data_IF_428985565325
#
_entry.id   IF_428985565325
#
_cell.length_a   1.000
_cell.length_b   1.000
_cell.length_c   1.000
_cell.angle_alpha   90.00
_cell.angle_beta   90.00
_cell.angle_gamma   90.00
#
_symmetry.space_group_name_H-M   'P 1'
#
loop_
_entity.id
_entity.type
_entity.pdbx_description
1 polymer ?
#
# COMPACT_ATOMS: atom_id res chain seq x y z
N UNK A 1 39.99 -4.60 10.10
CA UNK A 1 40.69 -5.63 9.57
C UNK A 1 40.54 -7.00 10.70
N UNK A 2 39.25 -7.52 10.33
CA UNK A 2 38.83 -8.91 11.45
C UNK A 2 39.68 -9.89 10.86
N UNK A 3 40.28 -10.35 11.88
CA UNK A 3 41.65 -11.71 11.84
C UNK A 3 40.15 -12.11 12.17
N UNK A 4 40.19 -13.45 11.22
CA UNK A 4 39.78 -14.60 10.41
C UNK A 4 40.22 -15.53 11.16
N UNK A 5 40.07 -16.47 12.21
CA UNK A 5 40.38 -17.58 12.81
C UNK A 5 39.61 -18.60 12.73
N UNK A 6 40.34 -19.62 11.81
CA UNK A 6 39.37 -21.26 11.66
C UNK A 6 39.24 -21.32 13.27
N UNK A 7 37.73 -22.11 13.19
CA UNK A 7 37.34 -22.94 14.18
C UNK A 7 38.28 -23.78 14.20
N UNK A 8 39.57 -24.22 15.30
CA UNK A 8 40.01 -25.29 15.79
C UNK A 8 39.35 -25.33 17.07
N UNK A 9 38.18 -26.35 17.26
CA UNK A 9 37.98 -26.61 18.35
C UNK A 9 38.03 -25.98 19.99
N UNK A 10 37.86 -24.57 19.73
CA UNK A 10 37.22 -24.53 20.87
C UNK A 10 35.77 -23.57 20.79
N UNK A 11 34.90 -23.71 21.80
CA UNK A 11 33.52 -23.75 21.42
C UNK A 11 32.90 -22.17 21.72
N UNK A 12 33.51 -21.72 21.38
CA UNK A 12 33.01 -20.17 20.86
C UNK A 12 32.54 -19.67 19.58
N UNK A 13 31.22 -19.93 19.42
CA UNK A 13 30.81 -19.29 18.21
C UNK A 13 30.43 -17.94 18.16
N UNK A 14 31.28 -17.84 17.26
CA UNK A 14 31.56 -16.30 16.88
C UNK A 14 30.06 -15.72 15.61
N UNK A 15 29.31 -16.56 15.50
CA UNK A 15 28.40 -15.80 14.90
C UNK A 15 28.21 -15.44 13.49
N UNK A 16 29.93 -16.07 12.78
CA UNK A 16 29.89 -16.13 11.46
C UNK A 16 30.38 -17.60 11.60
N UNK A 17 29.72 -18.41 10.25
CA UNK A 17 30.84 -19.79 9.68
C UNK A 17 31.82 -19.84 9.20
N UNK A 18 31.71 -18.50 8.10
CA UNK A 18 32.85 -19.11 7.31
C UNK A 18 33.21 -17.91 6.29
N UNK A 19 34.46 -17.51 5.10
CA UNK A 19 33.85 -16.27 4.59
C UNK A 19 32.84 -16.77 3.02
N UNK A 20 32.09 -15.99 2.94
CA UNK A 20 31.13 -15.82 1.96
C UNK A 20 32.08 -16.42 0.41
N UNK A 21 31.98 -17.45 -0.49
CA UNK A 21 32.73 -17.49 -1.86
C UNK A 21 32.13 -16.02 -2.32
N UNK A 22 31.13 -15.46 -2.31
CA UNK A 22 30.94 -14.15 -2.77
C UNK A 22 31.62 -12.93 -2.37
N UNK A 23 32.69 -13.30 -1.52
CA UNK A 23 33.83 -12.08 -0.92
C UNK A 23 34.74 -12.48 -2.11
N UNK A 24 35.24 -13.60 -2.55
CA UNK A 24 36.02 -13.46 -3.55
C UNK A 24 35.75 -12.68 -5.21
N UNK A 25 34.42 -12.29 -5.51
CA UNK A 25 33.91 -11.32 -6.39
C UNK A 25 34.62 -9.82 -6.15
N UNK A 26 35.50 -9.91 -7.41
CA UNK A 26 35.85 -8.56 -7.59
C UNK A 26 34.75 -7.42 -7.89
N UNK A 27 34.59 -6.43 -6.88
CA UNK A 27 33.84 -5.39 -6.72
C UNK A 27 32.51 -5.77 -6.25
N UNK A 28 32.47 -6.99 -5.66
CA UNK A 28 31.03 -7.43 -4.69
C UNK A 28 31.52 -6.78 -3.03
N UNK A 29 31.11 -5.58 -2.80
CA UNK A 29 31.04 -5.46 -1.21
C UNK A 29 30.19 -6.66 -0.44
N UNK A 30 30.47 -7.42 0.65
CA UNK A 30 29.74 -7.92 1.62
C UNK A 30 29.16 -7.04 2.24
N UNK A 31 28.64 -6.16 2.90
CA UNK A 31 28.12 -5.13 3.64
C UNK A 31 27.18 -4.65 2.87
N UNK A 32 27.47 -3.64 2.02
CA UNK A 32 26.61 -2.97 0.99
C UNK A 32 25.96 -3.99 -0.04
N UNK A 33 26.44 -4.73 -0.59
CA UNK A 33 25.98 -5.47 -1.65
C UNK A 33 24.74 -6.48 -1.37
N UNK A 34 24.71 -6.93 0.23
CA UNK A 34 23.48 -7.21 0.21
C UNK A 34 22.36 -6.53 0.91
N UNK A 35 21.04 -7.01 0.29
CA UNK A 35 19.96 -6.31 0.98
C UNK A 35 18.94 -7.15 2.09
N UNK A 36 18.33 -6.27 2.84
CA UNK A 36 17.61 -6.85 3.80
C UNK A 36 16.15 -6.60 3.23
N UNK A 37 15.64 -8.00 2.48
CA UNK A 37 14.25 -8.23 2.56
C UNK A 37 13.33 -7.41 3.44
N UNK A 38 12.66 -6.54 3.24
CA UNK A 38 11.22 -5.71 3.73
C UNK A 38 10.47 -6.65 4.34
N UNK A 39 9.78 -7.67 2.87
CA UNK A 39 8.38 -8.58 3.53
C UNK A 39 9.31 -9.67 4.47
N UNK A 40 10.09 -10.14 4.53
CA UNK A 40 10.49 -11.53 5.28
C UNK A 40 11.20 -10.82 6.82
N UNK A 41 11.47 -9.96 6.29
CA UNK A 41 12.14 -9.40 7.78
C UNK A 41 11.62 -8.56 8.62
N UNK A 42 10.43 -8.07 8.14
CA UNK A 42 9.29 -6.62 8.69
C UNK A 42 8.78 -6.89 9.17
N UNK A 43 7.55 -7.71 7.88
CA UNK A 43 5.88 -7.93 7.70
C UNK A 43 6.10 -9.64 7.96
N UNK A 44 6.86 -10.78 8.03
CA UNK A 44 6.77 -11.98 8.22
C UNK A 44 7.49 -12.12 9.50
N UNK A 45 8.63 -11.42 9.43
CA UNK A 45 9.54 -11.74 11.07
C UNK A 45 9.15 -10.78 12.13
N UNK A 46 9.67 -9.31 12.17
CA UNK A 46 9.43 -8.24 12.87
C UNK A 46 7.55 -8.13 13.70
N UNK A 47 7.29 -8.08 12.75
CA UNK A 47 5.57 -7.75 13.26
C UNK A 47 5.01 -8.97 13.27
N UNK A 48 5.18 -10.01 12.94
CA UNK A 48 4.36 -11.26 13.28
C UNK A 48 4.66 -11.96 14.51
N UNK A 49 6.12 -11.63 15.05
CA UNK A 49 6.96 -11.88 16.18
C UNK A 49 6.02 -11.35 17.57
N UNK A 50 6.06 -10.10 16.85
CA UNK A 50 5.27 -8.89 18.08
C UNK A 50 4.11 -9.41 18.32
N UNK A 51 2.86 -9.87 17.14
CA UNK A 51 1.87 -9.89 17.44
C UNK A 51 1.73 -11.43 18.08
N UNK A 52 2.84 -12.49 18.10
CA UNK A 52 2.69 -14.03 18.72
C UNK A 52 3.20 -13.31 20.31
N UNK A 53 4.10 -12.60 20.46
CA UNK A 53 4.32 -11.71 21.51
C UNK A 53 3.11 -11.47 22.48
N UNK A 54 1.79 -10.40 21.55
CA UNK A 54 1.14 -9.69 22.53
C UNK A 54 -0.19 -10.57 22.29
N UNK A 55 -0.38 -11.61 21.72
CA UNK A 55 -1.95 -12.20 21.76
C UNK A 55 -1.82 -14.36 21.54
N UNK A 56 -0.30 -14.09 22.30
CA UNK A 56 0.15 -16.08 22.41
C UNK A 56 -0.53 -16.46 23.91
N UNK A 57 -1.68 -17.01 24.02
CA UNK A 57 -1.57 -17.67 25.29
C UNK A 57 -0.46 -18.42 26.07
N UNK A 58 0.41 -18.80 25.87
CA UNK A 58 1.28 -19.08 25.88
C UNK A 58 2.25 -17.48 27.36
N UNK A 59 2.11 -16.80 26.75
CA UNK A 59 2.17 -15.27 27.25
C UNK A 59 1.36 -14.68 28.57
N UNK A 60 0.95 -15.39 28.86
CA UNK A 60 -0.66 -14.61 29.44
C UNK A 60 0.11 -14.03 31.04
N UNK A 61 1.13 -13.85 31.36
CA UNK A 61 1.70 -13.90 32.37
C UNK A 61 2.64 -12.72 31.89
N UNK A 62 2.72 -11.98 30.84
CA UNK A 62 3.62 -11.85 30.47
C UNK A 62 2.77 -9.44 30.68
N UNK A 63 3.68 -8.92 31.06
CA UNK A 63 2.85 -7.14 30.64
C UNK A 63 2.66 -6.45 29.66
N UNK A 64 2.81 -7.45 28.31
CA UNK A 64 2.33 -7.14 27.07
C UNK A 64 1.44 -7.76 26.43
N UNK A 65 0.93 -9.33 27.38
CA UNK A 65 -0.18 -9.58 26.84
C UNK A 65 -1.76 -8.83 26.45
N UNK A 66 -2.28 -9.18 25.68
CA UNK A 66 -3.18 -8.52 25.22
C UNK A 66 -4.64 -9.54 24.50
N UNK A 67 -3.85 -10.72 24.55
CA UNK A 67 -5.22 -11.63 23.93
C UNK A 67 -6.30 -11.38 24.59
N UNK A 68 -6.39 -11.44 25.69
CA UNK A 68 -7.86 -11.16 26.03
C UNK A 68 -8.96 -10.13 25.26
N UNK A 69 -8.40 -9.55 25.12
CA UNK A 69 -8.87 -8.32 24.56
C UNK A 69 -9.05 -8.60 22.98
N UNK A 70 -8.47 -9.47 22.15
CA UNK A 70 -8.61 -10.07 20.95
C UNK A 70 -9.40 -9.68 20.39
N UNK A 71 -11.22 -9.77 20.96
CA UNK A 71 -12.60 -9.37 20.62
C UNK A 71 -12.90 -8.24 20.28
N UNK A 72 -12.14 -7.32 21.60
CA UNK A 72 -12.42 -5.78 20.86
C UNK A 72 -11.49 -5.04 19.81
N UNK A 73 -10.04 -5.47 19.50
CA UNK A 73 -9.18 -5.26 18.67
C UNK A 73 -9.79 -6.14 17.07
N UNK A 74 -10.78 -7.02 17.46
CA UNK A 74 -11.13 -7.39 15.41
C UNK A 74 -12.51 -7.13 15.62
N UNK A 75 -13.57 -6.45 16.47
CA UNK A 75 -14.33 -5.48 16.00
C UNK A 75 -13.99 -4.31 15.97
N UNK A 76 -12.38 -3.22 15.45
CA UNK A 76 -12.37 -2.51 15.37
C UNK A 76 -11.77 -2.72 14.18
N UNK A 77 -10.98 -3.85 13.79
CA UNK A 77 -10.20 -4.08 12.59
C UNK A 77 -11.62 -4.12 11.03
N UNK A 78 -12.55 -4.98 11.75
CA UNK A 78 -13.95 -5.03 10.75
C UNK A 78 -14.48 -3.19 10.13
N UNK A 79 -13.70 -2.63 10.85
CA UNK A 79 -13.80 -0.88 10.45
C UNK A 79 -13.17 -0.45 9.47
N UNK A 80 -12.37 -1.08 9.06
CA UNK A 80 -11.74 -0.32 7.96
C UNK A 80 -11.67 -1.10 6.50
N UNK A 81 -12.14 0.03 5.99
CA UNK A 81 -12.28 0.21 4.48
C UNK A 81 -11.17 0.34 3.72
N UNK A 82 -9.85 -0.38 3.34
CA UNK A 82 -8.76 -0.02 2.42
C UNK A 82 -9.14 0.39 1.16
N UNK A 83 -8.41 1.28 0.21
CA UNK A 83 -8.62 1.10 -1.49
C UNK A 83 -8.07 -0.50 -1.60
N UNK A 84 -8.56 -0.03 -3.15
CA UNK A 84 -8.22 -1.04 -3.86
C UNK A 84 -6.69 -1.49 -4.07
N UNK A 85 -5.90 -0.24 -3.70
CA UNK A 85 -4.48 -0.34 -3.70
C UNK A 85 -4.16 -1.70 -2.74
N UNK A 86 -4.67 -1.58 -1.81
CA UNK A 86 -4.52 -3.17 -1.09
C UNK A 86 -5.33 -4.18 -1.26
N UNK A 87 -4.57 -5.46 -1.86
CA UNK A 87 -5.18 -6.44 -2.29
C UNK A 87 -6.29 -7.11 -1.05
N UNK A 88 -5.24 -7.43 -0.21
CA UNK A 88 -6.50 -7.83 0.72
C UNK A 88 -7.24 -7.14 1.86
N UNK A 89 -8.60 -7.55 2.03
CA UNK A 89 -9.04 -7.27 3.23
C UNK A 89 -9.07 -7.45 4.77
N UNK A 90 -9.30 -6.62 5.55
CA UNK A 90 -8.83 -6.57 6.85
C UNK A 90 -9.33 -8.52 7.13
N UNK A 91 -8.88 -9.05 7.83
CA UNK A 91 -9.03 -10.42 8.79
C UNK A 91 -9.01 -9.99 10.00
N UNK A 92 -9.49 -10.89 10.70
CA UNK A 92 -9.93 -11.33 11.92
C UNK A 92 -8.16 -11.57 12.29
N UNK A 93 -7.82 -10.86 13.70
CA UNK A 93 -6.32 -11.36 14.61
C UNK A 93 -6.50 -12.59 14.83
N UNK A 94 -7.59 -13.06 15.16
CA UNK A 94 -7.77 -14.45 16.21
C UNK A 94 -7.07 -15.22 15.13
N UNK A 95 -7.16 -15.27 13.84
CA UNK A 95 -6.84 -16.06 12.67
C UNK A 95 -5.36 -15.39 11.86
N UNK A 96 -4.28 -14.57 12.81
CA UNK A 96 -3.47 -14.22 12.45
C UNK A 96 -2.16 -15.24 12.10
N UNK A 97 -2.35 -16.68 12.67
CA UNK A 97 -1.93 -17.59 12.46
C UNK A 97 -1.35 -17.99 10.55
N UNK A 98 -1.96 -17.36 10.13
CA UNK A 98 -2.63 -17.79 8.11
C UNK A 98 -2.46 -16.78 7.48
N UNK A 99 -2.15 -14.84 8.52
CA UNK A 99 -1.72 -13.86 7.77
C UNK A 99 -0.93 -14.10 7.01
N UNK A 100 -0.50 -13.78 5.58
CA UNK A 100 -0.10 -12.70 4.42
C UNK A 100 1.35 -12.21 5.04
N UNK A 101 1.96 -11.53 3.92
CA UNK A 101 3.36 -11.11 4.54
C UNK A 101 2.52 -9.06 4.11
N UNK A 102 1.53 -9.00 3.22
CA UNK A 102 1.28 -7.92 3.11
C UNK A 102 -0.35 -7.54 4.21
N UNK A 103 -0.67 -8.67 4.74
CA UNK A 103 -1.54 -8.19 5.98
C UNK A 103 -0.78 -7.77 7.09
N UNK A 104 0.42 -8.26 7.54
CA UNK A 104 1.32 -8.23 8.42
C UNK A 104 1.64 -6.50 7.97
N UNK A 105 2.57 -5.98 6.77
CA UNK A 105 2.12 -4.97 6.66
C UNK A 105 1.40 -3.83 6.47
N UNK A 106 -0.52 -4.64 6.23
CA UNK A 106 -1.22 -3.53 6.13
C UNK A 106 -1.16 -3.20 7.89
N UNK A 107 -1.62 -4.24 8.78
CA UNK A 107 -1.33 -4.20 9.93
C UNK A 107 -0.24 -3.34 10.43
N UNK A 108 0.74 -3.44 10.68
CA UNK A 108 1.89 -2.21 11.06
C UNK A 108 1.96 -0.80 10.58
N UNK A 109 1.09 -0.64 9.51
CA UNK A 109 1.27 0.66 8.86
C UNK A 109 0.03 1.50 9.35
N UNK A 110 -0.99 0.27 9.14
CA UNK A 110 -2.66 1.46 9.03
C UNK A 110 -2.99 0.93 10.49
N UNK A 111 -3.64 -0.30 10.72
CA UNK A 111 -4.15 -1.13 11.64
C UNK A 111 -4.18 -0.60 12.92
N UNK A 112 -2.29 -1.42 13.15
CA UNK A 112 -1.99 -1.42 14.74
C UNK A 112 -1.75 -0.13 15.39
N UNK A 113 -1.73 0.85 14.67
CA UNK A 113 -1.81 2.31 14.84
C UNK A 113 -2.76 2.86 15.68
N UNK A 114 -3.99 2.32 15.40
CA UNK A 114 -5.54 2.74 15.34
C UNK A 114 -6.11 1.80 16.54
N UNK A 115 -5.80 0.39 16.38
CA UNK A 115 -6.46 -0.20 17.20
C UNK A 115 -5.77 -0.47 18.38
N UNK A 116 -4.58 -0.54 18.73
CA UNK A 116 -3.64 -0.85 19.77
C UNK A 116 -3.73 -0.03 20.77
N UNK A 117 -3.69 1.55 20.36
CA UNK A 117 -3.67 2.39 21.48
C UNK A 117 -4.08 2.93 22.62
N UNK A 118 -5.53 2.17 22.74
CA UNK A 118 -6.05 1.83 24.08
C UNK A 118 -6.36 0.55 24.49
N UNK A 119 -5.30 -0.45 23.97
CA UNK A 119 -5.11 -1.80 24.32
C UNK A 119 -4.08 -2.15 24.80
N UNK A 120 -2.74 -2.02 23.94
CA UNK A 120 -1.54 -2.34 24.22
C UNK A 120 -0.84 -1.38 25.07
N UNK A 121 -0.17 -1.73 26.32
CA UNK A 121 0.19 -0.94 27.28
C UNK A 121 1.02 0.34 26.95
N UNK A 122 1.06 1.29 27.36
CA UNK A 122 1.57 2.63 26.78
C UNK A 122 2.96 2.20 26.35
N UNK A 123 3.78 1.70 27.25
CA UNK A 123 5.10 1.30 27.02
C UNK A 123 5.62 0.48 25.98
N UNK A 124 4.73 -0.54 25.49
CA UNK A 124 4.81 -1.58 24.34
C UNK A 124 4.27 -0.97 23.12
N UNK A 125 3.09 -0.24 23.03
CA UNK A 125 2.64 0.68 22.10
C UNK A 125 3.37 1.67 21.95
N UNK A 126 4.36 2.70 22.59
CA UNK A 126 4.98 3.74 22.38
C UNK A 126 6.29 2.93 21.36
N UNK A 127 6.83 2.24 21.72
CA UNK A 127 7.90 1.23 21.05
C UNK A 127 7.55 0.55 19.78
N UNK A 128 6.28 -0.01 19.77
CA UNK A 128 6.08 -0.49 18.19
C UNK A 128 5.69 0.98 17.55
N UNK A 129 5.53 1.94 17.98
CA UNK A 129 5.41 3.27 16.67
C UNK A 129 6.37 3.85 16.44
N UNK A 130 8.05 3.19 17.07
CA UNK A 130 9.20 3.55 16.75
C UNK A 130 9.11 2.63 15.42
N UNK A 131 8.94 1.87 15.22
CA UNK A 131 9.03 0.50 14.26
C UNK A 131 7.72 1.27 13.21
N UNK A 132 6.67 1.58 13.88
CA UNK A 132 5.66 1.86 12.27
C UNK A 132 6.41 2.84 11.62
N UNK A 133 6.77 4.12 12.49
CA UNK A 133 7.48 5.57 11.58
C UNK A 133 8.44 5.22 10.71
N UNK A 134 9.59 4.63 11.18
CA UNK A 134 10.68 3.74 10.85
C UNK A 134 10.41 3.61 9.28
N UNK A 135 9.24 2.39 9.25
CA UNK A 135 9.10 1.54 8.27
C UNK A 135 8.39 2.49 7.28
N UNK A 136 7.27 3.34 8.17
CA UNK A 136 6.51 3.96 6.69
C UNK A 136 7.47 5.28 5.85
N UNK A 137 8.42 5.87 7.14
CA UNK A 137 9.48 6.70 6.54
C UNK A 137 10.20 6.09 5.42
N UNK A 138 10.47 4.70 5.61
CA UNK A 138 11.77 3.99 4.22
C UNK A 138 10.96 3.26 3.70
N UNK A 139 9.81 3.78 3.04
CA UNK A 139 8.74 2.92 2.01
C UNK A 139 8.28 4.16 1.41
N UNK A 140 8.62 5.47 1.42
CA UNK A 140 8.12 6.52 0.70
C UNK A 140 8.66 6.99 -0.68
N UNK A 141 7.72 7.46 -1.51
CA UNK A 141 8.29 7.43 -2.83
C UNK A 141 9.99 8.48 -2.84
N UNK A 142 9.46 9.27 -1.98
CA UNK A 142 10.40 10.37 -1.63
C UNK A 142 11.27 10.11 -0.57
N UNK A 143 12.30 10.36 -0.18
CA UNK A 143 12.80 10.00 1.35
C UNK A 143 14.50 10.79 1.33
N UNK A 144 14.02 12.11 1.99
CA UNK A 144 15.26 13.12 2.33
C UNK A 144 16.36 12.91 3.36
N UNK A 145 17.35 13.16 3.40
CA UNK A 145 18.58 12.70 4.43
C UNK A 145 17.80 12.65 6.03
N UNK A 146 17.36 13.70 6.27
CA UNK A 146 16.40 14.23 7.36
C UNK A 146 15.75 13.04 8.02
N UNK A 147 14.80 12.23 7.28
CA UNK A 147 14.09 11.48 7.15
C UNK A 147 14.38 9.97 7.65
N UNK A 148 15.62 9.99 6.54
CA UNK A 148 16.14 8.67 6.81
C UNK A 148 17.35 9.08 8.13
N UNK A 149 17.96 9.93 8.23
CA UNK A 149 18.42 9.81 9.79
C UNK A 149 17.15 9.43 11.06
N UNK A 150 15.87 10.27 10.88
CA UNK A 150 14.89 9.94 11.88
C UNK A 150 14.54 8.74 11.90
N UNK A 151 14.13 7.88 10.27
CA UNK A 151 13.76 6.96 10.81
C UNK A 151 15.17 5.63 11.48
N UNK A 152 16.55 6.00 11.18
CA UNK A 152 17.60 5.09 11.85
C UNK A 152 17.57 5.12 12.84
N UNK A 153 17.15 6.78 13.72
CA UNK A 153 17.60 6.89 15.53
C UNK A 153 16.05 6.29 16.19
N UNK A 154 15.09 5.70 15.11
CA UNK A 154 13.58 5.16 15.53
C UNK A 154 13.84 3.57 15.28
N UNK A 155 14.66 3.09 14.59
CA UNK A 155 15.09 2.02 14.49
C UNK A 155 15.94 1.79 15.71
N UNK A 156 17.28 1.84 15.59
CA UNK A 156 17.93 1.88 16.54
C UNK A 156 17.58 1.86 18.06
N UNK A 157 16.84 2.64 18.34
CA UNK A 157 15.81 2.92 19.95
C UNK A 157 14.96 2.02 19.99
N UNK A 158 14.16 1.64 18.60
CA UNK A 158 13.36 0.06 18.50
C UNK A 158 14.07 -1.44 19.24
N UNK A 159 15.12 -1.61 18.51
CA UNK A 159 16.02 -2.26 19.00
C UNK A 159 16.74 -2.64 20.27
N UNK A 160 17.29 -1.01 20.38
CA UNK A 160 18.10 -1.14 21.83
C UNK A 160 16.97 -1.97 22.96
N UNK A 161 15.69 -1.12 22.96
CA UNK A 161 14.80 -1.11 24.02
C UNK A 161 14.10 -2.63 23.97
N UNK A 162 14.26 -3.31 22.64
CA UNK A 162 13.47 -4.60 22.65
C UNK A 162 13.96 -5.70 23.86
N UNK A 163 15.18 -5.88 23.92
CA UNK A 163 15.86 -6.94 25.12
C UNK A 163 15.28 -6.34 26.36
N UNK A 164 14.82 -5.02 26.89
CA UNK A 164 14.13 -4.50 27.99
C UNK A 164 13.13 -4.67 27.99
N UNK A 165 12.50 -4.78 26.91
CA UNK A 165 10.55 -5.10 26.87
C UNK A 165 10.46 -6.49 26.91
N UNK A 166 10.96 -6.96 26.00
CA UNK A 166 10.22 -8.85 25.64
C UNK A 166 11.14 -9.34 26.21
N UNK A 167 12.33 -9.32 26.48
CA UNK A 167 13.29 -9.97 26.54
C UNK A 167 14.83 -10.57 26.11
N UNK A 168 15.39 -11.03 26.40
CA UNK A 168 16.50 -11.91 25.92
C UNK A 168 16.14 -12.78 24.64
N UNK A 169 15.20 -13.60 25.28
CA UNK A 169 14.94 -15.14 24.13
C UNK A 169 14.29 -14.68 23.23
N UNK A 170 13.76 -13.54 23.10
CA UNK A 170 13.17 -12.76 22.20
C UNK A 170 13.72 -11.78 21.02
N UNK A 171 14.92 -11.14 21.40
CA UNK A 171 16.02 -10.80 20.11
C UNK A 171 16.64 -12.10 19.05
N UNK A 172 15.04 -11.61 18.08
CA UNK A 172 15.35 -12.52 16.55
C UNK A 172 16.98 -12.05 15.91
N UNK A 173 17.09 -12.63 15.13
CA UNK A 173 17.97 -11.87 13.49
C UNK A 173 17.21 -11.33 12.86
N UNK A 174 15.61 -11.25 13.40
CA UNK A 174 15.35 -10.17 12.08
C UNK A 174 14.83 -8.89 12.99
N UNK A 175 14.94 -9.27 14.39
CA UNK A 175 15.05 -7.88 15.22
C UNK A 175 16.53 -7.22 14.79
N UNK A 176 17.54 -8.05 15.16
CA UNK A 176 18.66 -7.40 14.98
C UNK A 176 19.51 -6.70 13.82
N UNK A 177 18.68 -7.31 12.36
CA UNK A 177 18.93 -6.76 10.88
C UNK A 177 18.05 -5.33 10.65
N UNK A 178 16.84 -4.97 11.44
CA UNK A 178 16.23 -3.59 11.43
C UNK A 178 17.40 -2.69 11.42
N UNK A 179 18.70 -2.33 12.44
CA UNK A 179 19.56 -1.74 12.22
C UNK A 179 20.00 -1.23 10.91
N UNK A 180 20.31 -1.93 10.10
CA UNK A 180 20.70 -2.15 8.55
C UNK A 180 20.14 -1.76 7.76
N UNK A 181 18.29 -1.17 7.95
CA UNK A 181 17.30 -1.07 7.09
C UNK A 181 17.82 0.47 6.43
N UNK A 182 18.20 1.52 7.12
CA UNK A 182 18.40 2.74 6.80
C UNK A 182 19.65 2.65 5.93
N UNK A 183 20.60 1.76 6.00
CA UNK A 183 21.89 1.58 5.39
C UNK A 183 21.53 1.12 3.46
N UNK A 184 20.43 0.14 3.85
CA UNK A 184 19.96 -0.78 2.76
C UNK A 184 19.06 0.60 1.89
N UNK A 185 18.43 1.12 2.76
CA UNK A 185 17.66 2.54 1.78
C UNK A 185 18.35 3.70 1.49
N UNK A 186 19.72 3.88 1.87
CA UNK A 186 20.41 4.67 1.19
C UNK A 186 21.62 4.14 -0.21
N UNK A 187 21.91 3.07 -0.18
CA UNK A 187 22.72 1.79 -0.99
C UNK A 187 21.62 1.63 -2.21
N UNK A 188 20.39 1.53 -1.75
CA UNK A 188 19.43 0.78 -3.01
C UNK A 188 18.22 1.22 -2.98
N UNK A 189 18.18 2.51 -2.39
CA UNK A 189 16.69 3.03 -2.55
C UNK A 189 15.51 2.63 -1.81
N UNK A 190 14.10 3.31 -2.39
CA UNK A 190 13.33 2.83 -0.71
C UNK A 190 13.06 1.87 -0.24
N UNK A 191 12.78 0.67 0.76
CA UNK A 191 12.29 -0.98 0.58
C UNK A 191 11.55 -1.48 -0.35
N UNK A 192 10.61 -0.94 -1.15
CA UNK A 192 9.72 -0.95 -2.09
C UNK A 192 10.40 -1.81 -3.10
N UNK A 193 11.63 -1.15 -3.43
CA UNK A 193 12.46 -1.44 -4.62
C UNK A 193 12.45 -2.33 -5.24
N UNK A 194 13.50 -3.49 -3.37
CA UNK A 194 13.65 -4.60 -3.90
C UNK A 194 13.17 -5.60 -2.75
N UNK A 195 11.55 -5.57 -2.32
CA UNK A 195 11.17 -6.19 -1.59
C UNK A 195 10.58 -7.41 -2.15
N UNK A 196 10.48 -8.42 -1.48
CA UNK A 196 10.46 -10.00 -2.26
C UNK A 196 8.86 -10.03 -2.85
N UNK A 197 7.94 -9.18 -2.88
CA UNK A 197 6.66 -9.08 -3.22
C UNK A 197 6.78 -9.28 -4.39
N UNK A 198 7.28 -8.39 -5.25
CA UNK A 198 7.53 -8.20 -6.75
C UNK A 198 7.34 -10.19 -7.22
N UNK A 199 9.06 -10.92 -6.88
CA UNK A 199 9.50 -12.19 -6.70
C UNK A 199 8.21 -12.80 -6.51
N UNK A 200 7.78 -13.22 -5.46
CA UNK A 200 6.70 -14.04 -4.88
C UNK A 200 5.29 -14.12 -5.46
N UNK A 201 4.71 -12.50 -5.91
CA UNK A 201 3.64 -12.70 -6.95
C UNK A 201 4.12 -13.23 -8.72
N UNK A 202 5.54 -13.08 -8.68
CA UNK A 202 5.99 -14.04 -10.32
C UNK A 202 5.93 -15.42 -9.75
N UNK A 203 6.65 -15.99 -8.69
CA UNK A 203 6.36 -17.40 -8.82
C UNK A 203 4.72 -18.03 -9.06
N UNK A 204 3.47 -17.00 -8.20
CA UNK A 204 2.38 -17.64 -8.66
C UNK A 204 1.92 -17.18 -10.05
N UNK A 205 2.16 -16.56 -11.11
CA UNK A 205 2.28 -16.85 -12.40
C UNK A 205 3.05 -17.48 -12.58
N UNK A 206 4.32 -17.96 -12.12
CA UNK A 206 5.04 -18.93 -13.34
C UNK A 206 4.34 -20.32 -12.83
N UNK A 207 3.70 -20.70 -11.85
CA UNK A 207 3.29 -21.95 -10.79
C UNK A 207 1.66 -22.15 -12.13
N UNK A 208 1.07 -21.09 -13.14
CA UNK A 208 -0.01 -21.42 -13.63
C UNK A 208 0.60 -21.77 -15.20
N UNK A 209 2.07 -21.36 -15.28
CA UNK A 209 2.26 -22.22 -16.86
C UNK A 209 2.78 -23.25 -16.92
N UNK A 210 2.32 -24.10 -16.30
CA UNK A 210 2.42 -25.75 -16.61
C UNK A 210 1.51 -26.76 -15.72
N UNK A 211 0.92 -27.32 -16.66
CA UNK A 211 -0.30 -28.52 -16.36
C UNK A 211 0.11 -29.68 -15.47
N UNK A 212 1.20 -30.09 -16.12
CA UNK A 212 1.99 -31.54 -16.37
C UNK A 212 3.16 -31.90 -15.02
N UNK A 213 3.63 -32.77 -14.36
CA UNK A 213 4.73 -32.93 -13.76
C UNK A 213 5.84 -33.08 -14.46
N UNK A 214 5.74 -33.66 -15.91
CA UNK A 214 7.14 -34.02 -16.31
C UNK A 214 7.47 -32.56 -17.33
N UNK A 215 8.83 -32.47 -17.14
CA UNK A 215 9.83 -31.55 -17.95
C UNK A 215 9.51 -30.22 -17.42
N UNK A 216 9.03 -29.91 -16.15
CA UNK A 216 7.73 -28.37 -15.45
C UNK A 216 8.68 -27.36 -16.03
N UNK A 217 10.23 -27.13 -16.24
CA UNK A 217 10.81 -25.93 -16.38
C UNK A 217 10.51 -25.70 -17.79
N UNK A 218 10.83 -27.05 -18.35
CA UNK A 218 10.23 -26.28 -20.16
C UNK A 218 9.38 -26.20 -20.78
N UNK A 219 8.28 -26.49 -19.99
CA UNK A 219 6.84 -26.19 -19.92
C UNK A 219 6.44 -25.10 -19.64
N UNK A 220 6.90 -24.28 -18.37
CA UNK A 220 7.02 -23.04 -17.98
C UNK A 220 8.08 -22.09 -18.96
N UNK A 221 8.93 -22.22 -19.30
CA UNK A 221 9.13 -21.64 -20.66
C UNK A 221 8.76 -21.59 -21.79
N UNK A 222 8.71 -22.34 -22.43
CA UNK A 222 7.82 -22.71 -23.59
C UNK A 222 6.60 -21.41 -23.32
N UNK A 223 6.21 -21.75 -22.39
CA UNK A 223 4.63 -20.90 -22.47
C UNK A 223 4.67 -19.80 -22.22
N UNK A 224 5.52 -18.86 -21.37
CA UNK A 224 6.28 -18.12 -21.22
C UNK A 224 6.61 -17.32 -22.68
N UNK A 225 7.82 -18.05 -23.12
CA UNK A 225 7.94 -17.55 -24.55
C UNK A 225 6.91 -17.31 -25.82
N UNK A 226 5.75 -18.13 -25.55
CA UNK A 226 4.76 -17.78 -26.54
C UNK A 226 3.84 -17.15 -26.34
N UNK A 227 3.28 -16.42 -24.55
CA UNK A 227 2.53 -15.24 -24.62
C UNK A 227 3.64 -14.06 -25.01
N UNK A 228 4.88 -14.27 -24.36
CA UNK A 228 5.72 -12.64 -24.72
C UNK A 228 5.84 -13.13 -26.52
N UNK A 229 5.82 -13.40 -27.55
CA UNK A 229 5.53 -13.77 -28.79
C UNK A 229 4.36 -13.17 -28.82
N UNK A 230 3.37 -13.78 -28.59
CA UNK A 230 2.13 -13.53 -28.74
C UNK A 230 1.74 -12.03 -29.17
N UNK A 231 2.24 -11.36 -28.20
CA UNK A 231 2.01 -9.93 -27.42
C UNK A 231 2.89 -9.29 -28.71
N UNK A 232 4.61 -9.48 -29.12
CA UNK A 232 5.16 -8.55 -29.39
C UNK A 232 4.63 -8.73 -31.15
N UNK A 233 4.75 -10.03 -31.75
CA UNK A 233 4.45 -10.45 -32.85
C UNK A 233 2.86 -10.35 -33.61
N UNK A 234 1.81 -10.61 -32.83
CA UNK A 234 0.71 -10.37 -32.96
C UNK A 234 0.37 -8.41 -33.09
N UNK A 235 0.72 -8.08 -32.68
CA UNK A 235 0.20 -6.76 -32.84
C UNK A 235 1.18 -6.16 -34.09
N UNK A 236 1.77 -7.19 -34.55
CA UNK A 236 2.46 -6.76 -36.29
C UNK A 236 1.67 -7.64 -36.93
N UNK A 237 1.65 -8.50 -36.59
CA UNK A 237 0.34 -9.59 -37.61
C UNK A 237 -0.72 -9.10 -37.61
N UNK A 238 -1.83 -8.60 -37.00
CA UNK A 238 -2.68 -7.80 -36.84
C UNK A 238 -3.38 -6.23 -37.36
N UNK A 239 -2.03 -5.77 -37.87
CA UNK A 239 -2.37 -4.98 -38.53
C UNK A 239 -3.02 -5.17 -39.74
N UNK A 240 -3.27 -5.73 -40.50
CA UNK A 240 -3.67 -6.03 -42.05
C UNK A 240 -4.58 -7.32 -41.54
N UNK A 241 -5.01 -7.35 -40.40
CA UNK A 241 -6.05 -8.54 -40.16
C UNK A 241 -8.01 -8.09 -40.24
N UNK A 242 -8.30 -8.74 -40.70
CA UNK A 242 -9.58 -8.40 -40.68
C UNK A 242 -10.17 -7.94 -39.16
N UNK A 243 -11.16 -6.57 -39.66
CA UNK A 243 -11.59 -6.48 -38.07
C UNK A 243 -12.09 -7.49 -37.09
N UNK A 244 -12.61 -8.33 -37.27
CA UNK A 244 -12.98 -9.07 -36.21
C UNK A 244 -11.47 -10.27 -35.53
N UNK A 245 -10.77 -10.10 -36.55
CA UNK A 245 -9.70 -11.01 -36.16
C UNK A 245 -8.41 -10.19 -34.86
N UNK A 246 -8.54 -9.11 -35.77
CA UNK A 246 -8.18 -7.89 -34.56
C UNK A 246 -8.80 -7.77 -33.50
N UNK A 247 -10.02 -7.27 -33.31
CA UNK A 247 -11.48 -7.82 -31.69
C UNK A 247 -10.68 -8.90 -31.02
N UNK A 248 -10.80 -9.81 -31.30
CA UNK A 248 -10.38 -11.37 -30.82
C UNK A 248 -9.13 -11.48 -30.21
N UNK A 249 -8.15 -11.10 -31.25
CA UNK A 249 -6.77 -11.11 -30.13
C UNK A 249 -6.59 -9.93 -29.39
N UNK A 250 -7.46 -8.84 -29.60
CA UNK A 250 -6.67 -7.86 -28.28
C UNK A 250 -7.95 -8.31 -27.03
N UNK A 251 -8.81 -8.77 -27.34
CA UNK A 251 -9.94 -9.82 -26.72
C UNK A 251 -8.95 -10.79 -25.57
N UNK A 252 -8.09 -11.44 -26.84
CA UNK A 252 -6.88 -12.62 -25.62
C UNK A 252 -6.17 -11.79 -24.78
N UNK A 253 -5.35 -10.75 -25.78
CA UNK A 253 -3.77 -10.24 -25.19
C UNK A 253 -4.30 -9.45 -24.23
N UNK A 254 -5.07 -8.96 -24.02
CA UNK A 254 -5.83 -7.52 -22.96
C UNK A 254 -6.14 -8.45 -21.95
N UNK A 255 -6.26 -10.03 -22.23
CA UNK A 255 -6.97 -10.76 -20.89
C UNK A 255 -8.21 -9.99 -20.03
N UNK A 256 -8.75 -8.78 -20.48
CA UNK A 256 -9.55 -8.84 -20.09
C UNK A 256 -11.16 -9.05 -21.08
N UNK A 257 -11.65 -9.97 -20.24
CA UNK A 257 -13.27 -9.88 -21.10
C UNK A 257 -13.92 -8.45 -21.32
N UNK A 258 -14.00 -8.21 -22.26
CA UNK A 258 -14.11 -6.48 -22.72
C UNK A 258 -15.07 -6.38 -21.70
N UNK A 259 -15.02 -5.03 -20.79
CA UNK A 259 -16.00 -4.92 -19.99
C UNK A 259 -16.60 -3.84 -20.82
N UNK A 260 -18.33 -4.42 -20.72
CA UNK A 260 -19.41 -3.58 -21.45
C UNK A 260 -19.66 -2.51 -20.93
N UNK A 261 -19.98 -1.82 -21.95
CA UNK A 261 -20.56 -0.12 -20.80
C UNK A 261 -19.01 0.67 -20.77
N UNK A 262 -18.38 0.85 -21.64
CA UNK A 262 -17.03 1.77 -21.05
C UNK A 262 -16.69 2.55 -21.75
N UNK A 263 -16.54 3.85 -21.24
CA UNK A 263 -16.10 5.39 -22.10
C UNK A 263 -14.85 5.71 -22.12
N UNK A 264 -14.52 6.06 -22.87
CA UNK A 264 -12.86 6.78 -22.68
C UNK A 264 -13.07 7.83 -23.15
N UNK A 265 -12.41 9.15 -22.49
CA UNK A 265 -12.19 10.09 -22.87
C UNK A 265 -10.94 11.14 -22.11
N UNK A 266 -9.94 12.00 -22.39
CA UNK A 266 -9.05 12.25 -22.26
C UNK A 266 -8.04 10.98 -20.92
N UNK A 267 -8.32 9.98 -21.26
CA UNK A 267 -6.95 8.73 -20.66
C UNK A 267 -8.22 8.43 -19.68
N UNK A 268 -9.23 9.37 -19.24
CA UNK A 268 -10.24 8.10 -18.19
C UNK A 268 -11.00 7.26 -18.76
N UNK A 269 -11.22 6.29 -18.23
CA UNK A 269 -12.39 5.30 -17.87
C UNK A 269 -13.35 5.40 -17.68
N UNK A 270 -14.65 5.83 -17.61
CA UNK A 270 -15.16 5.62 -17.12
C UNK A 270 -16.53 4.08 -17.25
N UNK A 271 -16.74 3.60 -16.41
CA UNK A 271 -17.71 2.17 -16.37
C UNK A 271 -19.46 2.35 -16.43
N UNK A 272 -19.70 1.52 -16.71
CA UNK A 272 -21.71 1.60 -16.87
C UNK A 272 -22.15 2.58 -18.09
N UNK A 273 -23.66 2.41 -18.16
CA UNK A 273 -24.02 3.56 -18.88
C UNK A 273 -24.01 4.86 -18.98
N UNK A 274 -23.52 5.07 -18.01
CA UNK A 274 -24.11 6.64 -17.65
C UNK A 274 -25.32 6.98 -17.75
N UNK A 275 -25.50 8.29 -16.86
CA UNK A 275 -26.73 9.10 -16.37
C UNK A 275 -26.93 10.41 -17.22
N UNK A 276 -27.86 10.32 -18.55
CA UNK A 276 -27.76 11.99 -18.99
C UNK A 276 -28.68 12.78 -17.89
N UNK A 277 -28.19 13.87 -17.64
CA UNK A 277 -28.82 15.20 -16.98
C UNK A 277 -28.38 16.48 -17.15
N UNK A 278 -29.06 17.19 -16.95
CA UNK A 278 -28.66 18.89 -16.56
C UNK A 278 -27.86 18.40 -15.60
N UNK A 279 -26.89 19.92 -15.53
CA UNK A 279 -25.90 20.11 -14.92
C UNK A 279 -26.66 21.06 -13.71
N UNK A 280 -26.70 21.15 -12.44
CA UNK A 280 -27.68 22.33 -11.86
C UNK A 280 -26.70 23.42 -12.06
N UNK A 281 -27.54 24.49 -11.21
CA UNK A 281 -26.56 25.88 -11.29
C UNK A 281 -24.88 25.58 -10.63
N UNK A 282 -24.68 24.83 -9.59
CA UNK A 282 -23.69 25.26 -8.65
C UNK A 282 -22.79 24.27 -9.53
N UNK A 283 -23.35 23.05 -9.77
CA UNK A 283 -22.47 21.83 -10.92
C UNK A 283 -21.53 22.59 -11.90
N UNK A 284 -22.78 23.90 -12.20
CA UNK A 284 -22.35 24.13 -14.06
C UNK A 284 -21.46 25.30 -14.10
N UNK A 285 -21.43 26.44 -12.37
CA UNK A 285 -20.72 27.30 -12.23
C UNK A 285 -19.44 26.64 -12.12
N UNK A 286 -19.18 25.47 -11.65
CA UNK A 286 -18.06 25.35 -10.65
C UNK A 286 -17.01 24.55 -12.06
N UNK A 287 -17.78 23.87 -13.03
CA UNK A 287 -17.67 23.54 -14.35
C UNK A 287 -16.36 24.30 -14.85
N UNK A 288 -17.56 25.50 -15.23
CA UNK A 288 -17.43 26.69 -16.15
C UNK A 288 -15.84 27.45 -15.61
N UNK A 289 -16.14 27.42 -14.49
CA UNK A 289 -14.89 28.02 -13.66
C UNK A 289 -13.79 27.41 -14.16
N UNK A 290 -13.65 25.45 -13.68
CA UNK A 290 -13.00 25.36 -14.12
C UNK A 290 -12.25 25.13 -15.21
N UNK A 291 -13.18 25.01 -16.11
CA UNK A 291 -12.71 25.08 -17.54
C UNK A 291 -11.66 25.68 -18.55
N UNK A 292 -12.23 27.14 -17.49
CA UNK A 292 -12.88 28.73 -17.78
C UNK A 292 -13.09 29.07 -19.19
N UNK A 293 -14.21 28.07 -19.56
CA UNK A 293 -15.17 28.29 -20.97
C UNK A 293 -16.28 27.55 -20.72
N UNK A 294 -17.46 28.03 -21.26
CA UNK A 294 -18.73 27.92 -21.39
C UNK A 294 -19.01 26.57 -21.80
N UNK A 295 -20.33 25.58 -21.23
CA UNK A 295 -20.22 24.22 -21.42
C UNK A 295 -21.90 23.99 -22.18
N UNK A 296 -21.94 22.59 -22.73
CA UNK A 296 -23.32 22.29 -22.53
C UNK A 296 -24.03 21.80 -21.47
N UNK A 297 -25.34 22.41 -21.03
CA UNK A 297 -26.40 22.06 -19.60
C UNK A 297 -26.19 21.07 -19.51
N UNK A 298 -26.43 19.33 -20.85
CA UNK A 298 -25.92 18.20 -20.40
C UNK A 298 -24.92 17.65 -20.20
N UNK A 299 -24.80 16.96 -19.47
CA UNK A 299 -23.90 16.03 -18.98
C UNK A 299 -23.83 14.71 -19.02
N UNK A 300 -23.07 13.57 -18.91
CA UNK A 300 -23.24 12.46 -18.70
C UNK A 300 -22.41 11.78 -17.49
N UNK A 301 -23.14 11.61 -16.00
CA UNK A 301 -22.89 11.18 -15.01
C UNK A 301 -22.58 9.58 -14.83
N UNK A 302 -20.95 9.61 -13.82
CA UNK A 302 -20.67 7.91 -13.95
C UNK A 302 -20.25 8.18 -12.66
N UNK A 303 -20.49 6.67 -12.12
CA UNK A 303 -20.02 6.20 -10.51
C UNK A 303 -18.80 5.78 -10.10
N UNK A 304 -18.26 5.61 -11.67
CA UNK A 304 -16.89 4.54 -11.72
C UNK A 304 -16.08 4.82 -12.87
N UNK A 305 -14.50 5.17 -12.09
CA UNK A 305 -13.47 6.10 -13.13
C UNK A 305 -12.52 4.60 -13.22
N UNK A 306 -11.83 5.02 -13.75
CA UNK A 306 -10.08 4.22 -13.60
C UNK A 306 -9.27 5.75 -14.58
N UNK A 307 -8.48 6.12 -13.81
CA UNK A 307 -7.20 7.09 -14.47
C UNK A 307 -6.07 6.11 -13.91
N UNK A 308 -4.89 6.25 -14.91
CA UNK A 308 -3.51 5.86 -14.59
C UNK A 308 -3.54 4.34 -13.91
N UNK A 309 -4.28 3.15 -14.15
CA UNK A 309 -4.44 1.96 -13.27
C UNK A 309 -4.85 1.81 -12.27
N UNK A 310 -5.36 3.00 -11.71
CA UNK A 310 -6.72 3.30 -10.30
C UNK A 310 -7.80 3.30 -10.68
N UNK A 311 -8.39 2.38 -9.99
CA UNK A 311 -10.24 2.50 -9.23
C UNK A 311 -10.28 4.16 -8.58
N UNK A 312 -11.81 4.74 -9.04
CA UNK A 312 -11.98 5.54 -8.58
C UNK A 312 -13.52 5.14 -8.46
N UNK A 313 -14.06 5.55 -7.00
CA UNK A 313 -15.73 5.08 -7.15
C UNK A 313 -16.41 6.80 -6.54
N UNK A 314 -16.95 6.71 -7.12
CA UNK A 314 -18.28 8.15 -6.51
C UNK A 314 -18.64 7.29 -4.85
N UNK A 315 -18.84 8.76 -4.26
CA UNK A 315 -20.15 8.21 -2.97
C UNK A 315 -21.47 7.79 -3.29
N UNK A 316 -21.64 7.99 -4.31
CA UNK A 316 -23.34 7.47 -4.99
C UNK A 316 -22.82 5.87 -5.68
N UNK A 317 -22.31 5.59 -5.47
CA UNK A 317 -21.99 3.88 -6.02
C UNK A 317 -22.79 3.26 -5.13
N UNK A 318 -24.09 2.77 -5.42
CA UNK A 318 -24.81 2.10 -4.64
C UNK A 318 -24.72 0.41 -4.02
N UNK A 319 -23.38 0.29 -4.34
CA UNK A 319 -22.98 -1.00 -3.82
C UNK A 319 -22.58 -0.93 -2.67
N UNK A 320 -23.09 -2.00 -1.57
CA UNK A 320 -22.01 -1.80 -0.19
C UNK A 320 -20.73 -2.06 -0.30
N UNK A 321 -19.67 -0.93 0.00
CA UNK A 321 -18.57 -1.23 -0.70
C UNK A 321 -17.60 -1.62 0.77
N UNK A 322 -17.03 -2.51 0.84
CA UNK A 322 -16.09 -3.10 1.96
C UNK A 322 -14.77 -2.14 1.69
N UNK A 323 -14.37 -1.48 0.58
CA UNK A 323 -13.32 -0.93 0.30
C UNK A 323 -13.86 0.94 -0.08
N UNK A 324 -13.23 1.43 0.22
CA UNK A 324 -12.89 3.22 0.23
C UNK A 324 -12.21 3.70 -0.91
N UNK A 325 -13.03 4.00 -1.83
CA UNK A 325 -12.15 4.35 -2.83
C UNK A 325 -12.81 5.64 -3.86
N UNK A 326 -13.43 5.99 -2.63
CA UNK A 326 -14.07 7.83 -2.49
C UNK A 326 -13.48 8.96 -1.93
N UNK A 327 -12.33 8.67 -0.81
CA UNK A 327 -11.46 9.51 -0.25
C UNK A 327 -10.19 9.45 -0.91
N UNK A 328 -9.98 11.13 -1.25
CA UNK A 328 -8.48 10.74 -2.21
C UNK A 328 -7.74 12.21 -1.76
N UNK A 329 -6.21 11.80 -1.73
CA UNK A 329 -5.70 13.21 -1.60
C UNK A 329 -5.08 13.54 -2.86
N UNK A 330 -5.31 15.04 -2.95
CA UNK A 330 -4.69 15.90 -4.07
C UNK A 330 -3.29 15.64 -4.52
N UNK A 331 -2.97 16.35 -5.63
CA UNK A 331 -1.35 17.01 -5.52
C UNK A 331 -1.09 18.01 -4.55
N UNK A 332 -1.90 18.64 -4.38
CA UNK A 332 -1.62 20.06 -3.57
C UNK A 332 -1.52 19.76 -2.21
N UNK A 333 -1.76 18.46 -1.74
CA UNK A 333 -2.03 17.76 -0.20
C UNK A 333 -3.77 18.14 0.23
N UNK A 334 -4.32 18.54 -0.22
CA UNK A 334 -5.83 18.79 0.17
C UNK A 334 -6.41 17.52 0.23
N UNK A 335 -7.48 17.39 1.13
CA UNK A 335 -7.85 15.73 0.85
C UNK A 335 -9.58 15.65 0.46
N UNK A 336 -9.88 15.35 -0.37
CA UNK A 336 -11.57 15.41 -0.83
C UNK A 336 -12.22 14.01 -0.95
N UNK A 337 -13.18 14.22 -1.39
CA UNK A 337 -14.24 12.87 -1.28
C UNK A 337 -15.13 13.52 -2.62
N UNK A 338 -14.73 12.17 -3.59
CA UNK A 338 -15.58 12.02 -4.95
C UNK A 338 -17.37 11.92 -4.76
N UNK A 339 -18.10 12.72 -5.31
CA UNK A 339 -19.05 13.15 -5.35
C UNK A 339 -19.70 12.29 -6.71
N UNK A 340 -18.96 12.49 -7.88
CA UNK A 340 -19.23 12.17 -9.18
C UNK A 340 -18.36 11.79 -10.19
N UNK A 341 -18.79 11.69 -10.96
CA UNK A 341 -17.48 11.60 -12.35
C UNK A 341 -18.59 12.60 -13.65
N UNK A 342 -18.09 13.18 -14.22
CA UNK A 342 -18.74 14.05 -15.36
C UNK A 342 -18.07 13.68 -16.65
N UNK A 343 -18.76 13.48 -18.07
CA UNK A 343 -18.50 13.64 -18.99
C UNK A 343 -19.31 14.79 -19.63
N UNK A 344 -18.56 16.15 -19.96
CA UNK A 344 -18.94 17.57 -20.02
C UNK A 344 -18.86 17.62 -21.85
N UNK A 345 -19.23 18.85 -22.62
CA UNK A 345 -19.04 18.63 -23.49
C UNK A 345 -19.31 19.94 -23.92
N UNK A 346 -17.87 21.09 -24.43
CA UNK A 346 -17.77 22.73 -25.06
C UNK A 346 -18.76 22.76 -25.69
N UNK A 347 -19.16 23.67 -25.64
CA UNK A 347 -20.19 24.27 -27.19
C UNK A 347 -19.65 23.87 -28.41
N UNK A 348 -18.00 24.13 -28.47
CA UNK A 348 -17.42 24.12 -29.36
C UNK A 348 -17.18 22.47 -29.84
N UNK A 349 -17.58 21.47 -29.21
CA UNK A 349 -17.48 20.19 -28.99
C UNK A 349 -16.35 19.04 -28.07
N UNK A 350 -15.62 19.84 -27.59
CA UNK A 350 -14.49 19.37 -26.93
C UNK A 350 -15.16 19.14 -25.76
N UNK A 351 -14.64 17.16 -26.02
CA UNK A 351 -15.22 16.36 -24.54
C UNK A 351 -14.05 16.34 -23.28
N UNK A 352 -14.84 16.75 -22.07
CA UNK A 352 -13.77 16.61 -20.92
C UNK A 352 -14.02 15.62 -20.09
N UNK A 353 -13.45 15.28 -19.47
CA UNK A 353 -13.58 13.93 -18.40
C UNK A 353 -13.06 15.22 -17.10
N UNK A 354 -14.33 14.70 -16.31
CA UNK A 354 -14.27 15.83 -14.95
C UNK A 354 -14.48 14.52 -13.93
N UNK A 355 -13.91 15.45 -12.39
CA UNK A 355 -14.13 14.87 -11.43
C UNK A 355 -14.95 16.30 -10.10
N UNK A 356 -15.84 15.45 -9.70
CA UNK A 356 -16.75 16.23 -8.57
C UNK A 356 -16.54 15.70 -7.57
N UNK A 357 -16.14 16.69 -6.82
CA UNK A 357 -15.41 16.40 -5.28
C UNK A 357 -15.81 17.27 -4.23
N UNK A 358 -15.99 17.19 -2.97
CA UNK A 358 -16.05 18.00 -2.09
C UNK A 358 -14.78 18.17 -1.32
N UNK A 359 -14.15 19.08 -0.95
CA UNK A 359 -12.97 19.40 0.11
C UNK A 359 -13.81 18.84 1.32
N UNK A 360 -12.69 17.90 1.79
CA UNK A 360 -12.39 17.82 3.70
C UNK A 360 -11.78 18.33 4.27
N UNK A 361 -12.02 18.91 5.05
CA UNK A 361 -11.93 19.52 6.80
C UNK A 361 -11.04 18.68 7.12
N UNK A 362 -9.72 18.33 7.00
CA UNK A 362 -8.81 17.23 8.11
C UNK A 362 -8.19 18.14 8.83
N UNK A 363 -8.22 17.49 10.15
CA UNK A 363 -7.65 18.31 11.67
C UNK A 363 -5.85 17.74 11.35
N UNK A 364 -5.40 18.33 11.45
CA UNK A 364 -4.03 17.64 11.88
C UNK A 364 -3.99 16.73 12.24
N UNK A 365 -2.75 15.78 12.06
CA UNK A 365 -1.97 14.40 12.57
C UNK A 365 -2.67 14.25 14.20
N UNK A 366 -2.98 12.92 14.28
CA UNK A 366 -3.58 12.42 15.53
C UNK A 366 -2.09 12.41 16.65
N UNK A 367 -2.57 13.96 16.73
CA UNK A 367 -1.56 14.09 18.46
C UNK A 367 -1.80 13.10 19.47
N UNK A 368 -1.34 11.57 19.63
CA UNK A 368 -0.86 11.60 21.16
C UNK A 368 -0.07 12.47 22.16
N UNK A 369 -1.09 13.85 22.03
CA UNK A 369 -0.57 14.93 22.92
C UNK A 369 -0.82 14.64 24.20
N UNK A 370 -0.92 13.46 24.67
CA UNK A 370 -0.41 12.81 25.70
C UNK A 370 0.50 11.83 26.45
N UNK A 371 0.99 11.28 25.61
CA UNK A 371 2.05 10.52 25.28
C UNK A 371 3.54 10.54 25.43
N UNK A 372 4.09 11.90 24.61
CA UNK A 372 5.30 12.38 24.40
C UNK A 372 4.98 13.56 25.41
N UNK A 373 6.36 14.05 25.99
CA UNK A 373 6.53 15.60 25.85
C UNK A 373 6.43 15.69 24.48
N UNK A 374 5.93 17.33 24.09
CA UNK A 374 5.44 17.71 22.85
C UNK A 374 7.08 16.95 21.72
N UNK A 375 7.14 16.32 20.77
CA UNK A 375 7.61 16.22 19.41
C UNK A 375 8.24 14.64 19.51
N UNK A 376 8.86 13.39 20.20
CA UNK A 376 9.01 12.88 19.69
C UNK A 376 8.92 11.66 18.81
N UNK A 377 7.47 11.42 18.82
CA UNK A 377 6.88 10.05 18.14
C UNK A 377 5.24 10.86 17.91
N UNK A 378 5.30 11.46 16.78
CA UNK A 378 3.95 11.63 16.00
C UNK A 378 3.89 10.76 14.77
N UNK A 379 3.29 9.77 14.84
CA UNK A 379 2.14 9.18 13.31
C UNK A 379 1.75 9.54 11.97
N UNK A 380 3.16 10.12 11.08
CA UNK A 380 2.27 11.49 10.52
C UNK A 380 1.64 11.54 9.03
N UNK A 381 1.21 9.95 9.14
CA UNK A 381 0.49 8.95 8.02
C UNK A 381 -0.81 8.94 8.81
N UNK A 382 -1.54 9.51 9.25
CA UNK A 382 -2.84 9.19 9.99
C UNK A 382 -3.51 10.72 10.43
N UNK A 383 -4.56 11.00 9.97
CA UNK A 383 -5.29 11.82 9.92
C UNK A 383 -6.45 11.79 10.53
N UNK A 384 -7.60 13.18 10.73
CA UNK A 384 -8.83 12.90 11.15
C UNK A 384 -9.30 13.58 10.25
N UNK A 385 -10.54 13.44 9.60
CA UNK A 385 -11.22 13.98 8.68
C UNK A 385 -12.60 13.92 9.50
N UNK A 386 -13.12 15.46 9.54
CA UNK A 386 -14.31 15.67 10.37
C UNK A 386 -15.52 15.18 8.72
N UNK A 387 -16.85 15.10 9.47
CA UNK A 387 -17.97 14.98 8.80
C UNK A 387 -18.14 16.53 8.02
N UNK A 388 -17.77 17.71 8.17
CA UNK A 388 -18.06 19.03 7.29
C UNK A 388 -17.32 18.87 6.19
N UNK A 389 -18.01 19.09 5.37
CA UNK A 389 -17.67 18.92 3.49
C UNK A 389 -18.02 20.66 3.18
N UNK A 390 -16.72 21.21 2.75
CA UNK A 390 -16.33 22.57 1.82
C UNK A 390 -17.79 21.67 0.72
N UNK A 391 -17.88 23.43 -0.35
CA UNK A 391 -18.54 23.37 -1.35
C UNK A 391 -18.11 22.73 -2.37
N UNK A 392 -18.61 21.90 -3.44
CA UNK A 392 -18.53 21.45 -4.50
C UNK A 392 -17.45 21.82 -5.71
N UNK A 393 -16.13 21.33 -5.54
CA UNK A 393 -15.19 21.77 -6.60
C UNK A 393 -14.88 20.64 -7.97
N UNK A 394 -14.56 20.91 -8.88
CA UNK A 394 -14.03 20.27 -10.12
C UNK A 394 -12.91 20.09 -10.59
N UNK A 395 -12.22 19.01 -10.72
CA UNK A 395 -11.24 18.90 -10.83
C UNK A 395 -11.17 17.64 -11.91
N UNK A 396 -9.97 17.58 -12.81
CA UNK A 396 -8.95 16.65 -13.45
C UNK A 396 -8.66 15.44 -12.80
N UNK A 397 -9.42 14.09 -13.36
CA UNK A 397 -8.27 13.02 -12.83
C UNK A 397 -7.15 12.99 -12.53
N UNK A 398 -6.40 13.66 -13.21
CA UNK A 398 -4.55 13.99 -13.31
C UNK A 398 -4.35 14.54 -11.97
N UNK A 399 -5.00 15.57 -11.14
CA UNK A 399 -4.70 16.20 -10.02
C UNK A 399 -4.99 15.62 -8.81
N UNK A 400 -5.40 13.97 -8.90
CA UNK A 400 -5.61 13.03 -7.58
C UNK A 400 -4.24 12.19 -7.27
N UNK A 401 -4.19 12.49 -6.29
CA UNK A 401 -2.63 11.58 -6.14
C UNK A 401 -2.47 10.27 -5.32
N UNK A 402 -3.30 10.27 -3.98
CA UNK A 402 -2.91 8.92 -3.65
C UNK A 402 -4.68 8.55 -2.59
N UNK A 403 -4.95 7.64 -2.29
CA UNK A 403 -6.01 6.99 -1.79
C UNK A 403 -5.20 6.54 -0.35
N UNK A 404 -6.90 6.32 0.99
CA UNK A 404 -6.26 6.29 1.99
C UNK A 404 -7.32 4.82 2.41
N UNK A 405 -6.65 4.98 3.33
CA UNK A 405 -6.93 3.70 4.49
C UNK A 405 -7.65 4.42 5.09
N UNK A 406 -9.51 3.98 5.07
CA UNK A 406 -10.32 4.78 5.97
C UNK A 406 -10.57 4.18 7.00
N UNK A 407 -11.02 4.05 8.38
CA UNK A 407 -11.22 3.96 9.60
C UNK A 407 -12.19 4.52 9.97
N UNK A 408 -13.81 4.24 10.05
CA UNK A 408 -14.64 4.46 10.16
C UNK A 408 -15.61 5.00 11.76
N UNK A 409 -15.90 6.21 12.12
CA UNK A 409 -16.18 5.84 13.66
C UNK A 409 -17.57 6.68 13.61
N UNK A 410 -18.52 6.71 15.15
CA UNK A 410 -19.86 7.19 14.27
C UNK A 410 -20.03 8.90 13.97
N UNK A 411 -18.99 9.09 14.52
CA UNK A 411 -19.10 11.23 14.39
C UNK A 411 -17.87 11.79 13.67
N UNK A 412 -16.91 10.55 12.92
CA UNK A 412 -15.64 10.69 12.50
C UNK A 412 -14.80 9.85 11.76
N UNK A 413 -14.29 10.18 10.54
CA UNK A 413 -13.46 9.53 10.06
C UNK A 413 -11.73 9.69 10.28
N UNK A 414 -10.91 8.50 10.80
CA UNK A 414 -9.45 8.49 10.73
C UNK A 414 -9.06 8.13 9.27
N UNK A 415 -7.89 8.76 8.71
CA UNK A 415 -7.22 8.26 7.69
C UNK A 415 -6.18 7.72 7.66
N UNK A 416 -5.75 7.00 7.26
CA UNK A 416 -4.19 6.48 6.71
C UNK A 416 -3.61 6.43 5.48
N UNK A 417 -2.94 7.46 5.38
CA UNK A 417 -2.23 7.47 4.07
C UNK A 417 -1.15 6.11 3.77
N UNK A 418 -1.15 6.08 2.28
CA UNK A 418 0.09 5.23 2.04
C UNK A 418 0.76 5.08 1.79
N UNK A 419 2.61 5.00 2.03
CA UNK A 419 3.38 5.38 2.25
C UNK A 419 3.74 5.28 0.44
N UNK A 420 3.60 4.49 -0.94
CA UNK A 420 3.34 4.68 -1.88
C UNK A 420 2.30 3.87 -2.75
N UNK A 421 2.01 4.22 -3.78
CA UNK A 421 1.22 3.72 -4.54
C UNK A 421 1.73 2.38 -5.14
N UNK A 422 3.11 2.02 -5.51
CA UNK A 422 3.52 1.47 -6.03
C UNK A 422 3.94 -0.30 -5.71
N UNK A 423 3.69 -0.28 -4.37
CA UNK A 423 4.26 -1.54 -3.91
C UNK A 423 2.60 -2.08 -3.35
N UNK A 424 2.16 -3.15 -4.55
CA UNK A 424 1.25 -3.88 -4.33
C UNK A 424 1.62 -5.52 -3.68
N UNK A 425 0.58 -6.56 -3.07
CA UNK A 425 0.81 -7.64 -2.52
C UNK A 425 0.91 -8.80 -3.94
#
# INVERSE_FOLDING_TARGET
MIKYQRNVGTGENFGVKGPTPLSSLPFFDIVSGFIVDSMHCIDLGVMRQLSTLWFDSSFHKEPWYIGTRANEIDRKIEQFQPPSNITRMPRSILTRAYWKASEWRAFLLFYAPIVLKSVLPRRFFEHFLLLCQAVYALQTTCITQLELFYASQHLNEFVLNFETLYGRPHMTYNVHILLHLSDSVRNWGPLWCYSAYSFEGCNGFLLKLYNGTQSVPLQIVTSFLLLKEVESMGKVLMQNAHPRVQQLFDTVVDGFNATKHVRRVNGTVFFGHGCSRALDLYEKDAVEQFLENPVKDQAIFYHKAVYNSQIFLSINYRRKLKRDNTLVRRSDGSVCQIVGFAKVESHTGCEHALCLVRKCVSKPRLFLQGYFGESRCQIKHVMSISSEFAELTVLDLSQLSDKFVVYRQENSCLVCLLPNSLERD
#
